data_IF_789354354407
#
_entry.id   IF_789354354407
#
_cell.length_a   1.000
_cell.length_b   1.000
_cell.length_c   1.000
_cell.angle_alpha   90.00
_cell.angle_beta   90.00
_cell.angle_gamma   90.00
#
_symmetry.space_group_name_H-M   'P 1'
#
loop_
_entity.id
_entity.type
_entity.pdbx_description
1 polymer ?
#
# COMPACT_ATOMS: atom_id res chain seq x y z
N UNK A 1 -19.30 -4.33 -9.35
CA UNK A 1 -18.57 -3.71 -9.48
C UNK A 1 -18.09 -2.80 -8.63
N UNK A 2 -16.57 -2.70 -7.93
CA UNK A 2 -16.78 -1.88 -6.43
C UNK A 2 -15.79 -0.53 -7.66
N UNK A 3 -15.42 -0.82 -8.53
CA UNK A 3 -14.50 0.19 -9.34
C UNK A 3 -15.77 0.97 -10.11
N UNK A 4 -16.26 1.93 -10.03
CA UNK A 4 -16.98 3.04 -10.54
C UNK A 4 -16.49 3.75 -10.98
N UNK A 5 -15.47 3.99 -12.11
CA UNK A 5 -14.99 4.79 -12.97
C UNK A 5 -14.84 5.43 -14.53
N UNK A 6 -16.11 4.61 -14.89
CA UNK A 6 -16.59 4.75 -15.98
C UNK A 6 -17.08 6.08 -16.04
N UNK A 7 -16.92 7.48 -16.00
CA UNK A 7 -17.48 8.66 -15.67
C UNK A 7 -16.70 9.82 -14.76
N UNK A 8 -15.95 9.26 -14.42
CA UNK A 8 -14.72 10.51 -13.19
C UNK A 8 -13.75 11.15 -14.59
N UNK A 9 -14.41 11.89 -15.14
CA UNK A 9 -13.74 12.85 -16.31
C UNK A 9 -13.08 14.24 -15.44
N UNK A 10 -11.64 14.24 -15.14
CA UNK A 10 -11.59 15.34 -14.58
C UNK A 10 -11.64 16.89 -15.42
N UNK A 11 -12.04 17.43 -14.42
CA UNK A 11 -12.36 18.98 -15.39
C UNK A 11 -10.96 19.86 -14.98
N UNK A 12 -10.23 19.31 -14.90
CA UNK A 12 -8.73 20.48 -14.69
C UNK A 12 -7.42 19.35 -14.83
N UNK A 13 -6.41 19.90 -15.85
CA UNK A 13 -5.05 19.10 -15.67
C UNK A 13 -4.34 18.65 -14.34
N UNK A 14 -4.53 19.74 -13.18
CA UNK A 14 -4.21 19.69 -11.79
C UNK A 14 -4.65 18.13 -11.20
N UNK A 15 -5.78 18.10 -11.34
CA UNK A 15 -6.32 17.08 -10.97
C UNK A 15 -6.01 15.83 -10.76
N UNK A 16 -5.08 15.60 -12.49
CA UNK A 16 -4.73 14.35 -13.06
C UNK A 16 -3.78 14.28 -12.47
N UNK A 17 -2.71 14.87 -12.19
CA UNK A 17 -1.55 14.84 -12.02
C UNK A 17 -1.20 14.03 -10.61
N UNK A 18 -2.19 13.93 -9.87
CA UNK A 18 -2.22 13.30 -8.47
C UNK A 18 -1.49 11.65 -8.67
N UNK A 19 -0.89 11.46 -7.70
CA UNK A 19 -0.22 9.80 -7.56
C UNK A 19 -1.57 8.97 -7.29
N UNK A 20 -2.35 9.30 -6.67
CA UNK A 20 -3.27 8.54 -6.60
C UNK A 20 -4.81 9.24 -6.64
N UNK A 21 -5.35 9.18 -8.10
CA UNK A 21 -6.44 9.29 -8.64
C UNK A 21 -7.93 8.77 -7.99
N UNK A 22 -7.39 7.44 -7.32
CA UNK A 22 -8.78 7.23 -7.06
C UNK A 22 -9.00 6.63 -5.26
N UNK A 23 -9.98 7.51 -4.91
CA UNK A 23 -10.27 7.79 -3.50
C UNK A 23 -9.75 6.17 -2.69
N UNK A 24 -10.21 5.65 -3.23
CA UNK A 24 -10.16 3.92 -2.57
C UNK A 24 -8.28 4.50 -2.31
N UNK A 25 -7.86 4.05 -3.67
CA UNK A 25 -6.59 3.94 -2.98
C UNK A 25 -5.70 4.50 -2.44
N UNK A 26 -6.48 6.07 -2.06
CA UNK A 26 -6.12 6.60 -1.00
C UNK A 26 -6.12 6.29 0.39
N UNK A 27 -7.55 6.03 0.50
CA UNK A 27 -7.89 5.29 2.03
C UNK A 27 -7.24 4.19 1.83
N UNK A 28 -6.77 3.02 1.40
CA UNK A 28 -6.03 1.84 1.89
C UNK A 28 -4.46 2.12 1.95
N UNK A 29 -4.12 2.97 0.84
CA UNK A 29 -2.28 3.77 0.98
C UNK A 29 -2.37 4.29 2.66
N UNK A 30 -2.91 5.28 3.13
CA UNK A 30 -2.97 5.72 4.52
C UNK A 30 -3.90 4.92 5.79
N UNK A 31 -4.33 4.14 4.91
CA UNK A 31 -4.93 2.60 6.00
C UNK A 31 -3.95 1.75 6.31
N UNK A 32 -3.04 1.36 5.40
CA UNK A 32 -1.71 0.32 5.31
C UNK A 32 -0.97 1.27 6.29
N UNK A 33 -0.55 1.99 5.76
CA UNK A 33 0.88 3.10 6.59
C UNK A 33 0.52 2.94 7.95
N UNK A 34 -1.50 3.56 8.31
CA UNK A 34 -1.34 3.44 9.96
C UNK A 34 -1.44 1.88 10.73
N UNK A 35 -1.21 1.35 9.68
CA UNK A 35 -1.17 -0.30 10.29
C UNK A 35 -0.02 -0.50 10.40
N UNK A 36 0.89 -0.23 9.25
CA UNK A 36 2.35 -0.60 9.60
C UNK A 36 2.70 -0.09 10.78
N UNK A 37 2.42 1.31 11.44
CA UNK A 37 2.82 2.13 12.09
C UNK A 37 2.50 1.81 13.38
N UNK A 38 1.37 1.45 13.79
CA UNK A 38 0.74 1.40 14.66
C UNK A 38 0.65 -0.22 15.35
N UNK A 39 0.16 -0.73 14.22
CA UNK A 39 -0.03 -2.34 14.72
C UNK A 39 1.77 -2.98 14.85
N UNK A 40 1.75 -3.08 13.47
CA UNK A 40 3.38 -4.12 13.57
C UNK A 40 4.06 -3.94 14.74
N UNK A 41 4.64 -2.84 15.19
CA UNK A 41 5.45 -2.69 15.82
C UNK A 41 5.15 -3.31 17.67
N UNK A 42 3.66 -3.31 17.98
CA UNK A 42 3.32 -4.42 18.96
C UNK A 42 3.42 -5.59 18.82
N UNK A 43 3.24 -6.32 17.91
CA UNK A 43 2.59 -7.70 17.18
C UNK A 43 3.76 -8.39 16.34
N UNK A 44 4.97 -7.81 16.30
CA UNK A 44 5.71 -8.07 15.61
C UNK A 44 7.09 -8.85 16.44
N UNK A 45 7.40 -10.06 16.37
CA UNK A 45 8.28 -10.64 17.60
C UNK A 45 9.64 -10.96 16.75
N UNK A 46 10.82 -11.27 17.71
CA UNK A 46 12.05 -12.04 16.90
C UNK A 46 11.95 -13.17 15.70
N UNK A 47 10.76 -13.97 16.61
CA UNK A 47 10.41 -14.93 16.11
C UNK A 47 9.65 -14.83 14.30
N UNK A 48 9.16 -13.85 14.27
CA UNK A 48 8.39 -13.21 12.83
C UNK A 48 9.36 -12.61 12.03
N UNK A 49 10.36 -11.63 12.59
CA UNK A 49 10.90 -10.70 12.05
C UNK A 49 12.00 -11.87 11.21
N UNK A 50 12.89 -12.97 11.94
CA UNK A 50 13.97 -13.80 11.35
C UNK A 50 13.01 -15.16 10.66
N UNK A 51 12.08 -15.46 10.85
CA UNK A 51 11.94 -16.77 10.23
C UNK A 51 10.64 -16.19 9.33
N UNK A 52 10.34 -14.87 9.31
CA UNK A 52 9.19 -14.94 8.33
C UNK A 52 9.58 -13.95 7.38
N UNK A 53 9.93 -12.53 7.99
CA UNK A 53 9.50 -11.67 7.22
C UNK A 53 11.23 -11.38 6.63
N UNK A 54 12.50 -11.95 7.17
CA UNK A 54 13.87 -11.79 6.59
C UNK A 54 13.89 -12.41 5.49
N UNK A 55 13.67 -13.62 5.09
CA UNK A 55 13.95 -14.71 4.12
C UNK A 55 12.75 -13.90 3.15
N UNK A 56 11.61 -13.59 3.42
CA UNK A 56 10.36 -13.16 2.46
C UNK A 56 10.97 -12.09 1.84
N UNK A 57 11.43 -11.22 2.74
CA UNK A 57 12.17 -9.89 1.52
C UNK A 57 13.22 -10.04 1.12
N UNK A 58 14.02 -11.13 1.44
CA UNK A 58 15.35 -11.06 0.35
C UNK A 58 14.56 -11.92 -0.94
N UNK A 59 14.03 -12.75 -0.56
CA UNK A 59 13.52 -13.47 -1.81
C UNK A 59 12.56 -12.43 -2.80
N UNK A 60 11.84 -11.31 -1.96
CA UNK A 60 11.04 -10.35 -3.00
C UNK A 60 11.82 -9.11 -4.07
N UNK A 61 13.19 -9.01 -2.81
CA UNK A 61 13.95 -8.24 -3.99
C UNK A 61 14.15 -9.02 -4.68
N UNK A 62 15.31 -10.26 -4.78
CA UNK A 62 15.72 -10.82 -5.25
C UNK A 62 15.16 -10.97 -6.89
N UNK A 63 13.26 -11.29 -6.64
CA UNK A 63 12.45 -11.36 -7.84
C UNK A 63 12.04 -10.36 -8.31
N UNK A 64 12.49 -8.95 -7.89
CA UNK A 64 12.47 -7.48 -8.40
C UNK A 64 13.34 -7.09 -9.50
N UNK A 65 14.70 -8.01 -9.71
CA UNK A 65 15.95 -8.15 -10.40
C UNK A 65 15.83 -6.95 -11.29
#
# INVERSE_FOLDING_TARGET
MFYREAGDFKTSYQSDQATFTLRLDKILFWGLMAVATFVVPFFVTEYWEKSVFLPFFIYSIAALG
#
